data_IF_478396888261
#
_entry.id   IF_478396888261
#
_cell.length_a   1.000
_cell.length_b   1.000
_cell.length_c   1.000
_cell.angle_alpha   90.00
_cell.angle_beta   90.00
_cell.angle_gamma   90.00
#
_symmetry.space_group_name_H-M   'P 1'
#
loop_
_entity.id
_entity.type
_entity.pdbx_description
1 polymer ?
#
# COMPACT_ATOMS: atom_id res chain seq x y z
N UNK A 1 44.69 -0.39 0.43
CA UNK A 1 43.81 -0.18 1.41
C UNK A 1 42.10 -0.08 0.49
N UNK A 2 41.45 -1.14 0.92
CA UNK A 2 39.81 -0.89 1.07
C UNK A 2 38.96 -0.46 2.42
N UNK A 3 38.10 0.13 1.73
CA UNK A 3 36.80 0.19 1.01
C UNK A 3 36.17 1.51 0.60
N UNK A 4 35.72 1.89 -0.86
CA UNK A 4 34.52 2.95 -0.74
C UNK A 4 33.06 2.14 -0.40
N UNK A 5 32.44 3.01 -0.36
CA UNK A 5 31.17 3.23 0.09
C UNK A 5 30.37 3.79 -0.20
N UNK A 6 30.38 4.00 -1.89
CA UNK A 6 29.09 4.99 -2.19
C UNK A 6 27.59 4.81 -2.84
N UNK A 7 26.31 4.60 -2.09
CA UNK A 7 25.29 4.47 -2.72
C UNK A 7 24.37 4.59 -1.35
N UNK A 8 23.19 5.65 -1.15
CA UNK A 8 22.21 5.68 -2.67
C UNK A 8 21.49 6.44 -2.77
N UNK A 9 21.34 6.95 -3.96
CA UNK A 9 20.00 8.10 -4.33
C UNK A 9 19.39 6.88 -4.68
N UNK A 10 18.14 7.05 -4.06
CA UNK A 10 16.84 6.37 -4.20
C UNK A 10 16.05 6.87 -5.14
N UNK A 11 16.15 7.15 -6.15
CA UNK A 11 14.89 7.41 -7.34
C UNK A 11 13.87 6.31 -7.02
N UNK A 12 12.71 6.66 -6.16
CA UNK A 12 11.71 5.83 -6.22
C UNK A 12 10.62 6.38 -7.36
N UNK A 13 11.25 5.78 -9.23
CA UNK A 13 10.58 5.21 -9.44
C UNK A 13 9.69 4.18 -9.16
N UNK A 14 8.74 4.40 -9.07
CA UNK A 14 7.42 3.22 -8.53
C UNK A 14 6.79 2.45 -9.92
N UNK A 15 7.63 2.47 -10.66
CA UNK A 15 7.06 1.42 -11.86
C UNK A 15 7.20 0.20 -11.08
N UNK A 16 5.53 -0.19 -11.38
CA UNK A 16 5.48 -1.50 -11.16
C UNK A 16 5.85 -2.71 -12.44
N UNK A 17 6.96 -3.51 -12.53
CA UNK A 17 6.61 -4.51 -13.24
C UNK A 17 5.78 -5.40 -13.65
N UNK A 18 4.61 -4.98 -13.69
CA UNK A 18 3.56 -6.21 -14.63
C UNK A 18 2.96 -6.03 -15.76
N UNK A 19 4.12 -5.80 -16.86
CA UNK A 19 4.05 -6.63 -18.29
C UNK A 19 4.24 -8.14 -18.41
N UNK A 20 3.20 -8.63 -17.42
CA UNK A 20 2.80 -9.98 -17.87
C UNK A 20 1.82 -9.74 -18.07
N UNK A 21 1.22 -10.92 -19.39
CA UNK A 21 -0.05 -10.53 -19.75
C UNK A 21 -1.22 -11.41 -19.13
N UNK A 22 -2.35 -11.10 -18.03
CA UNK A 22 -3.28 -11.80 -17.42
C UNK A 22 -4.55 -11.58 -18.12
N UNK A 23 -5.00 -12.89 -19.10
CA UNK A 23 -6.05 -13.14 -19.56
C UNK A 23 -7.43 -12.79 -18.26
N UNK A 24 -7.97 -12.10 -18.31
CA UNK A 24 -9.27 -12.28 -17.58
C UNK A 24 -9.32 -10.79 -16.25
N UNK A 25 -10.49 -10.29 -16.72
CA UNK A 25 -10.77 -9.65 -15.42
C UNK A 25 -10.32 -9.04 -13.57
N UNK A 26 -9.28 -9.45 -13.59
CA UNK A 26 -9.17 -9.23 -12.00
C UNK A 26 -8.33 -7.88 -12.17
N UNK A 27 -8.94 -6.49 -12.31
CA UNK A 27 -8.91 -5.21 -12.07
C UNK A 27 -8.38 -4.97 -10.68
N UNK A 28 -8.91 -5.72 -9.34
CA UNK A 28 -8.80 -5.43 -8.13
C UNK A 28 -7.47 -6.82 -7.60
N UNK A 29 -6.46 -5.69 -6.87
CA UNK A 29 -5.79 -6.12 -6.65
C UNK A 29 -5.54 -6.47 -4.90
N UNK A 30 -5.29 -7.64 -4.66
CA UNK A 30 -5.14 -7.59 -2.98
C UNK A 30 -3.51 -7.24 -2.21
N UNK A 31 -3.47 -6.05 -1.67
CA UNK A 31 -2.22 -5.15 -1.24
C UNK A 31 -1.85 -5.84 0.31
N UNK A 32 -1.04 -5.96 0.86
CA UNK A 32 -0.57 -6.25 2.31
C UNK A 32 0.07 -5.27 2.44
N UNK A 33 -0.07 -4.09 3.45
CA UNK A 33 0.66 -2.95 4.24
C UNK A 33 0.90 -3.07 5.40
N UNK A 34 2.22 -2.77 6.09
CA UNK A 34 2.34 -3.02 7.42
C UNK A 34 2.32 -1.27 8.00
N UNK A 35 1.62 -0.94 8.77
CA UNK A 35 1.07 0.61 9.39
C UNK A 35 2.83 1.08 9.95
N UNK A 36 3.49 1.79 9.53
CA UNK A 36 4.02 2.55 10.59
C UNK A 36 3.74 3.70 11.20
N UNK A 37 4.88 4.30 12.10
CA UNK A 37 5.03 5.14 13.23
C UNK A 37 3.61 6.16 12.81
N UNK A 38 3.26 6.59 12.68
CA UNK A 38 2.48 8.32 12.67
C UNK A 38 1.60 8.10 11.03
N UNK A 39 1.30 6.83 10.78
CA UNK A 39 0.15 6.77 9.95
C UNK A 39 -1.15 6.63 10.79
N UNK A 40 -2.07 6.90 9.65
CA UNK A 40 -3.25 7.05 9.94
C UNK A 40 -4.24 6.20 8.67
N UNK A 41 -5.83 6.00 9.66
CA UNK A 41 -6.90 5.27 8.27
C UNK A 41 -6.80 6.56 7.01
N UNK A 42 -6.72 7.77 7.17
CA UNK A 42 -6.98 8.08 6.48
C UNK A 42 -5.97 8.53 5.17
N UNK A 43 -4.26 8.52 5.68
CA UNK A 43 -3.37 8.25 5.00
C UNK A 43 -3.08 7.71 4.08
N UNK A 44 -3.57 6.48 4.47
CA UNK A 44 -3.36 4.95 3.95
C UNK A 44 -4.62 4.97 3.18
N UNK A 45 -5.96 4.98 3.52
CA UNK A 45 -6.72 5.10 2.81
C UNK A 45 -6.69 6.06 1.00
N UNK A 46 -6.17 7.18 1.67
CA UNK A 46 -6.02 8.29 0.43
C UNK A 46 -4.73 7.79 -0.63
N UNK A 47 -3.94 7.40 -0.01
CA UNK A 47 -2.20 6.82 -0.68
C UNK A 47 -2.94 5.48 -1.93
N UNK A 48 -3.50 4.82 -1.05
CA UNK A 48 -4.62 3.54 -1.90
C UNK A 48 -5.74 4.00 -3.12
N UNK A 49 -5.65 5.17 -2.50
CA UNK A 49 -7.62 5.46 -3.38
C UNK A 49 -8.53 4.61 -3.09
N UNK A 50 -8.77 4.38 -1.90
CA UNK A 50 -9.69 3.27 -0.91
C UNK A 50 -10.37 4.43 -0.06
N UNK A 51 -11.40 3.47 0.13
CA UNK A 51 -12.14 4.46 1.19
C UNK A 51 -11.75 4.00 2.63
N UNK A 52 -12.32 4.86 3.74
CA UNK A 52 -11.72 4.78 4.88
C UNK A 52 -12.32 3.17 5.77
N UNK A 53 -14.01 3.43 5.10
CA UNK A 53 -15.24 2.13 5.17
C UNK A 53 -14.71 1.00 4.69
N UNK A 54 -14.39 0.90 3.50
CA UNK A 54 -13.58 -0.43 2.91
C UNK A 54 -12.47 -0.71 3.55
N UNK A 55 -11.25 -0.15 4.05
CA UNK A 55 -10.93 -0.41 4.84
C UNK A 55 -10.43 -0.69 6.25
N UNK A 56 -11.52 -0.50 6.69
CA UNK A 56 -12.35 -0.69 8.10
C UNK A 56 -12.86 -2.29 7.60
N UNK A 57 -13.69 -2.23 6.74
CA UNK A 57 -14.61 -3.37 6.42
C UNK A 57 -13.78 -4.39 6.26
N UNK A 58 -12.75 -4.62 5.22
CA UNK A 58 -11.49 -5.95 5.40
C UNK A 58 -11.03 -5.78 6.24
N UNK A 59 -10.29 -4.99 6.89
CA UNK A 59 -9.62 -5.24 8.39
C UNK A 59 -10.19 -5.37 9.70
N UNK A 60 -11.63 -5.48 9.87
CA UNK A 60 -12.51 -5.49 10.93
C UNK A 60 -12.11 -4.22 12.04
N UNK A 61 -11.79 -3.31 11.61
CA UNK A 61 -10.99 -2.07 12.33
C UNK A 61 -12.40 -1.80 13.46
N UNK A 62 -12.22 -0.82 14.36
CA UNK A 62 -12.68 0.11 15.00
C UNK A 62 -12.50 1.84 14.24
N UNK A 63 -13.49 2.35 13.21
CA UNK A 63 -12.91 3.63 13.01
C UNK A 63 -12.84 4.47 14.13
N UNK A 64 -12.90 4.31 15.17
CA UNK A 64 -13.10 5.32 16.51
C UNK A 64 -11.52 5.17 17.33
N UNK A 65 -10.67 4.18 16.91
CA UNK A 65 -9.31 3.66 17.12
C UNK A 65 -8.10 3.54 16.26
N UNK A 66 -7.49 4.56 16.83
CA UNK A 66 -5.94 4.29 16.43
C UNK A 66 -5.30 3.13 15.90
N UNK A 67 -4.54 3.34 14.70
CA UNK A 67 -3.93 2.20 14.38
C UNK A 67 -2.41 2.52 15.00
N UNK A 68 -2.04 0.83 15.11
CA UNK A 68 -0.93 0.62 16.60
C UNK A 68 0.46 0.20 15.17
N UNK A 69 1.24 0.82 15.03
CA UNK A 69 2.52 0.57 14.10
C UNK A 69 3.06 -0.80 14.47
N UNK A 70 3.23 -1.86 13.22
CA UNK A 70 3.35 -2.84 13.08
C UNK A 70 2.16 -3.54 12.95
N UNK A 71 1.33 -2.92 13.21
CA UNK A 71 -0.14 -3.54 12.42
C UNK A 71 -0.52 -4.09 11.22
N UNK A 72 -1.00 -4.98 10.77
CA UNK A 72 -1.37 -5.13 8.98
C UNK A 72 -2.28 -5.16 8.54
N UNK A 73 -2.35 -4.98 7.45
CA UNK A 73 -3.45 -4.22 6.87
C UNK A 73 -3.76 -4.94 5.13
N UNK A 74 -5.20 -5.33 5.33
CA UNK A 74 -4.96 -6.13 4.10
C UNK A 74 -5.97 -5.05 2.70
N UNK A 75 -5.46 -4.52 1.47
CA UNK A 75 -6.30 -3.60 0.84
C UNK A 75 -6.60 -4.44 -0.18
N UNK A 76 -7.89 -3.97 -0.69
CA UNK A 76 -8.29 -4.40 -2.22
C UNK A 76 -8.55 -2.94 -3.64
N UNK A 77 -7.59 -2.87 -3.82
CA UNK A 77 -7.49 -1.63 -5.04
C UNK A 77 -7.00 -2.26 -6.16
N UNK A 78 -8.47 -1.52 -6.62
CA UNK A 78 -8.33 -1.65 -8.18
C UNK A 78 -7.34 -0.76 -8.73
N UNK A 79 -6.76 -1.46 -9.90
CA UNK A 79 -5.52 -1.10 -10.62
C UNK A 79 -6.16 -0.19 -12.18
N UNK A 80 -7.37 0.07 -12.37
CA UNK A 80 -7.67 1.05 -13.26
C UNK A 80 -7.90 2.18 -12.48
N UNK A 81 -8.25 2.09 -11.42
CA UNK A 81 -8.51 4.00 -10.25
C UNK A 81 -7.65 4.74 -10.46
N UNK A 82 -6.10 4.17 -10.45
CA UNK A 82 -4.70 4.37 -9.87
C UNK A 82 -4.42 5.40 -10.98
N UNK A 83 -4.87 5.39 -12.41
CA UNK A 83 -4.35 6.26 -13.28
C UNK A 83 -4.71 8.07 -12.64
#
# INVERSE_FOLDING_TARGET
VIYQTPGKKVSSTMALPVAIALPGNDLIRRIRYVVRRGDSLARIAQRFRVSISQLVKWNKLNPKRYLKPGQRLTMYVDVTKQT
#
